data_IF_035955570296
#
_entry.id   IF_035955570296
#
_cell.length_a   1.000
_cell.length_b   1.000
_cell.length_c   1.000
_cell.angle_alpha   90.00
_cell.angle_beta   90.00
_cell.angle_gamma   90.00
#
_symmetry.space_group_name_H-M   'P 1'
#
loop_
_entity.id
_entity.type
_entity.pdbx_description
1 polymer ?
#
# COMPACT_ATOMS: atom_id res chain seq x y z
N UNK A 1 6.52 15.78 -19.51
CA UNK A 1 5.68 16.90 -19.47
C UNK A 1 5.11 17.25 -20.93
N UNK A 2 5.71 17.10 -21.58
CA UNK A 2 5.71 16.92 -23.77
C UNK A 2 3.82 17.10 -23.50
N UNK A 3 3.19 15.64 -23.21
CA UNK A 3 1.63 15.41 -23.51
C UNK A 3 0.74 15.94 -22.64
N UNK A 4 0.64 16.59 -21.44
CA UNK A 4 0.09 17.67 -20.40
C UNK A 4 -0.16 19.05 -21.43
N UNK A 5 1.31 19.55 -21.84
CA UNK A 5 1.43 20.35 -22.35
C UNK A 5 0.51 20.74 -23.57
N UNK A 6 0.60 19.83 -24.53
CA UNK A 6 -0.20 19.46 -25.91
C UNK A 6 -1.73 19.89 -25.61
N UNK A 7 -2.01 19.36 -24.80
CA UNK A 7 -3.80 18.91 -24.35
C UNK A 7 -3.72 20.44 -23.76
N UNK A 8 -2.90 21.25 -23.38
CA UNK A 8 -3.51 22.69 -22.62
C UNK A 8 -3.37 23.47 -23.96
N UNK A 9 -2.77 22.87 -25.30
CA UNK A 9 -2.39 24.24 -26.01
C UNK A 9 -3.45 24.38 -27.33
N UNK A 10 -4.86 23.80 -26.85
CA UNK A 10 -6.00 23.59 -27.44
C UNK A 10 -6.97 25.21 -26.83
N UNK A 11 -7.23 25.73 -27.74
CA UNK A 11 -7.72 27.59 -27.67
C UNK A 11 -9.15 26.99 -26.75
N UNK A 12 -9.71 27.69 -25.81
CA UNK A 12 -10.66 27.54 -24.73
C UNK A 12 -11.92 27.50 -25.44
N UNK A 13 -12.27 28.19 -26.70
CA UNK A 13 -13.27 27.67 -27.43
C UNK A 13 -13.65 26.57 -28.19
N UNK A 14 -12.35 25.92 -28.16
CA UNK A 14 -12.77 24.07 -29.05
C UNK A 14 -13.10 23.42 -27.16
N UNK A 15 -12.49 23.45 -26.73
CA UNK A 15 -12.78 22.99 -25.02
C UNK A 15 -13.95 23.29 -24.75
N UNK A 16 -14.13 24.09 -24.77
CA UNK A 16 -15.78 24.40 -24.58
C UNK A 16 -16.91 23.86 -25.62
N UNK A 17 -16.71 23.72 -26.38
CA UNK A 17 -17.07 22.85 -27.72
C UNK A 17 -16.75 21.67 -27.59
N UNK A 18 -15.82 20.64 -27.30
CA UNK A 18 -15.82 19.73 -26.76
C UNK A 18 -16.64 19.25 -25.31
N UNK A 19 -16.40 19.67 -24.24
CA UNK A 19 -17.44 19.75 -23.42
C UNK A 19 -18.62 19.97 -23.56
N UNK A 20 -19.57 20.81 -23.90
CA UNK A 20 -20.72 21.06 -24.73
C UNK A 20 -21.38 19.57 -25.17
N UNK A 21 -20.38 19.08 -25.99
CA UNK A 21 -20.80 17.56 -27.38
C UNK A 21 -20.53 16.46 -25.95
N UNK A 22 -19.54 16.51 -24.67
CA UNK A 22 -19.33 15.55 -23.90
C UNK A 22 -21.07 15.22 -23.16
N UNK A 23 -21.34 16.90 -22.96
CA UNK A 23 -22.35 16.88 -21.58
C UNK A 23 -23.39 15.84 -21.69
N UNK A 24 -24.52 15.72 -22.86
CA UNK A 24 -25.45 14.67 -22.77
C UNK A 24 -24.85 13.06 -21.71
N UNK A 25 -23.55 12.58 -22.88
CA UNK A 25 -23.10 11.47 -22.42
C UNK A 25 -22.99 11.66 -21.04
N UNK A 26 -22.07 12.08 -20.43
CA UNK A 26 -21.61 12.54 -18.96
C UNK A 26 -22.95 12.64 -18.29
N UNK A 27 -24.08 13.39 -18.31
CA UNK A 27 -24.99 13.42 -17.84
C UNK A 27 -25.95 11.78 -17.39
N UNK A 28 -26.06 11.27 -18.85
CA UNK A 28 -26.57 9.72 -19.37
C UNK A 28 -25.92 9.39 -18.16
N UNK A 29 -24.58 9.46 -18.12
CA UNK A 29 -23.68 8.08 -17.00
C UNK A 29 -23.82 8.33 -15.79
N UNK A 30 -24.09 9.72 -15.26
CA UNK A 30 -24.16 9.97 -13.63
C UNK A 30 -25.48 9.48 -13.64
N UNK A 31 -26.73 10.16 -14.44
CA UNK A 31 -27.94 9.23 -14.10
C UNK A 31 -27.65 7.96 -13.63
N UNK A 32 -27.54 6.82 -14.84
CA UNK A 32 -27.28 5.51 -14.41
C UNK A 32 -27.05 5.13 -13.09
N UNK A 33 -25.49 6.11 -13.12
CA UNK A 33 -24.62 5.33 -11.71
C UNK A 33 -25.14 5.54 -10.86
N UNK A 34 -26.19 6.96 -10.72
CA UNK A 34 -27.33 7.46 -9.67
C UNK A 34 -28.64 6.00 -9.43
N UNK A 35 -29.29 6.30 -10.83
CA UNK A 35 -30.49 4.77 -10.43
C UNK A 35 -29.83 3.37 -10.39
N UNK A 36 -28.79 2.67 -10.63
CA UNK A 36 -27.63 1.66 -10.12
C UNK A 36 -27.60 1.38 -8.50
N UNK A 37 -27.26 2.75 -8.30
CA UNK A 37 -26.83 2.84 -6.46
C UNK A 37 -28.14 2.93 -6.04
N UNK A 38 -29.19 3.26 -6.40
CA UNK A 38 -30.76 3.16 -5.66
C UNK A 38 -31.18 1.61 -5.68
N UNK A 39 -31.10 1.21 -6.95
CA UNK A 39 -31.18 -0.24 -7.15
C UNK A 39 -30.61 -1.22 -6.26
N UNK A 40 -28.92 -1.01 -6.47
CA UNK A 40 -28.29 -2.11 -5.60
C UNK A 40 -28.70 -1.73 -4.27
N UNK A 41 -28.77 -0.92 -3.21
CA UNK A 41 -29.23 -0.32 -1.99
C UNK A 41 -30.75 -0.96 -1.31
N UNK A 42 -31.55 -0.88 -2.68
CA UNK A 42 -32.61 -1.76 -2.65
C UNK A 42 -32.67 -3.29 -2.48
N UNK A 43 -31.88 -3.60 -3.20
CA UNK A 43 -31.95 -5.19 -3.60
C UNK A 43 -30.97 -5.84 -1.97
N UNK A 44 -29.55 -4.85 -1.57
CA UNK A 44 -29.26 -5.09 -0.21
C UNK A 44 -29.85 -5.33 0.94
N UNK A 45 -30.94 -4.26 1.15
CA UNK A 45 -32.19 -4.28 1.82
C UNK A 45 -32.72 -5.36 1.72
N UNK A 46 -33.62 -5.76 0.65
CA UNK A 46 -34.28 -7.00 0.34
C UNK A 46 -34.13 -8.14 0.87
N UNK A 47 -31.85 -7.99 0.55
CA UNK A 47 -31.65 -9.70 1.00
C UNK A 47 -31.13 -9.28 2.66
N UNK A 48 -31.23 -7.86 2.99
CA UNK A 48 -30.94 -8.26 4.49
C UNK A 48 -29.09 -8.21 4.22
N UNK A 49 -28.33 -7.76 3.09
CA UNK A 49 -26.82 -7.46 3.03
C UNK A 49 -26.61 -6.78 3.00
N UNK A 50 -25.73 -6.69 3.59
CA UNK A 50 -24.43 -5.44 3.70
C UNK A 50 -23.01 -5.70 3.20
N UNK A 51 -22.52 -4.84 2.35
CA UNK A 51 -21.13 -5.02 1.98
C UNK A 51 -19.70 -4.31 3.14
N UNK A 52 -19.08 -4.55 2.34
CA UNK A 52 -17.76 -3.63 3.52
C UNK A 52 -18.05 -2.14 3.50
N UNK A 53 -18.36 -1.58 2.05
CA UNK A 53 -18.26 -0.44 2.46
C UNK A 53 -19.64 0.29 2.82
N UNK A 54 -20.74 -0.47 3.00
CA UNK A 54 -22.22 -0.36 4.27
C UNK A 54 -21.38 0.33 5.44
N UNK A 55 -20.31 -0.86 6.08
CA UNK A 55 -19.99 -0.85 7.42
C UNK A 55 -19.46 -0.31 7.80
N UNK A 56 -18.37 0.48 6.58
CA UNK A 56 -17.57 1.67 7.05
C UNK A 56 -18.43 2.71 7.12
N UNK A 57 -19.14 3.53 6.35
CA UNK A 57 -20.21 4.81 6.14
C UNK A 57 -21.44 4.15 7.61
N UNK A 58 -22.10 3.13 7.91
CA UNK A 58 -22.68 3.31 9.00
C UNK A 58 -22.44 3.34 9.97
N UNK A 59 -20.74 3.25 10.31
CA UNK A 59 -19.46 3.42 11.37
C UNK A 59 -19.87 4.88 11.59
N UNK A 60 -19.26 5.60 10.13
CA UNK A 60 -19.38 6.77 10.32
C UNK A 60 -20.58 7.90 10.99
N UNK A 61 -21.77 6.95 9.96
CA UNK A 61 -23.29 7.55 10.81
C UNK A 61 -23.82 7.47 12.25
N UNK A 62 -22.70 6.36 12.71
CA UNK A 62 -23.25 6.64 14.46
C UNK A 62 -21.53 6.74 14.93
N UNK A 63 -21.19 6.96 14.43
CA UNK A 63 -19.75 8.13 15.41
C UNK A 63 -19.67 9.24 15.38
N UNK A 64 -19.64 9.57 13.96
CA UNK A 64 -19.36 11.01 13.84
C UNK A 64 -20.55 12.00 13.60
N UNK A 65 -20.97 13.24 13.98
CA UNK A 65 -22.18 13.82 13.55
C UNK A 65 -21.60 14.94 12.25
N UNK A 66 -23.31 16.02 12.12
CA UNK A 66 -22.89 16.61 10.43
C UNK A 66 -21.88 17.99 11.34
N UNK A 67 -21.13 17.96 12.07
CA UNK A 67 -20.10 18.79 12.16
C UNK A 67 -18.57 18.21 12.05
N UNK A 68 -18.62 16.77 11.63
CA UNK A 68 -17.45 16.27 11.71
C UNK A 68 -16.78 15.71 13.08
N UNK A 69 -17.79 16.19 14.14
CA UNK A 69 -17.32 15.86 15.37
C UNK A 69 -17.38 14.35 15.91
N UNK A 70 -16.98 14.01 16.89
CA UNK A 70 -17.77 12.40 17.42
C UNK A 70 -18.78 12.46 18.27
N UNK A 71 -19.76 11.98 18.49
CA UNK A 71 -20.77 11.62 18.53
C UNK A 71 -20.37 11.32 20.05
N UNK A 72 -21.85 11.09 21.21
CA UNK A 72 -21.61 11.21 22.70
C UNK A 72 -21.38 9.29 22.55
N UNK A 73 -21.77 8.79 21.33
CA UNK A 73 -21.93 7.03 21.07
C UNK A 73 -20.32 7.18 21.23
N UNK A 74 -19.53 7.46 20.42
CA UNK A 74 -18.04 7.75 19.79
C UNK A 74 -17.23 7.84 20.79
N UNK A 75 -17.75 8.84 21.82
CA UNK A 75 -17.15 8.80 23.41
C UNK A 75 -16.89 8.16 24.26
N UNK A 76 -18.21 7.71 24.68
CA UNK A 76 -18.63 6.50 25.39
C UNK A 76 -18.00 4.82 25.10
N UNK A 77 -17.86 4.91 23.63
CA UNK A 77 -16.95 3.59 22.80
C UNK A 77 -15.20 3.61 23.09
N UNK A 78 -15.11 5.00 22.80
CA UNK A 78 -13.65 5.31 22.66
C UNK A 78 -13.31 4.91 24.42
N UNK A 79 -13.93 5.53 25.07
CA UNK A 79 -13.65 5.50 26.39
C UNK A 79 -12.92 3.96 27.21
N UNK A 80 -13.36 2.83 26.62
CA UNK A 80 -13.09 1.65 26.85
C UNK A 80 -11.99 1.14 26.29
N UNK A 81 -11.05 1.83 25.22
CA UNK A 81 -9.88 1.33 25.17
C UNK A 81 -9.04 2.49 25.53
N UNK A 82 -8.02 1.69 26.28
CA UNK A 82 -6.67 1.72 26.43
C UNK A 82 -5.93 2.57 25.44
N UNK A 83 -5.88 2.16 24.76
CA UNK A 83 -5.13 2.27 23.57
C UNK A 83 -5.83 1.89 21.80
N UNK A 84 -5.46 2.65 21.22
CA UNK A 84 -5.93 2.17 19.57
C UNK A 84 -4.92 1.91 19.03
N UNK A 85 -4.24 0.87 18.65
CA UNK A 85 -3.20 0.30 17.60
C UNK A 85 -3.80 -0.13 16.03
N UNK A 86 -2.97 0.60 15.55
CA UNK A 86 -3.43 0.70 13.59
C UNK A 86 -2.27 0.09 12.88
N UNK A 87 -2.01 -0.94 12.69
CA UNK A 87 -1.09 -1.40 11.36
C UNK A 87 -1.56 -1.30 9.98
N UNK A 88 -0.33 -1.57 9.58
CA UNK A 88 -0.12 -1.48 7.94
C UNK A 88 -0.90 0.73 7.56
N UNK A 89 -0.95 1.49 8.60
CA UNK A 89 -1.58 2.77 8.31
C UNK A 89 -1.64 3.19 7.08
N UNK A 90 -0.30 3.09 6.45
CA UNK A 90 -0.33 3.82 4.77
C UNK A 90 -1.52 3.30 3.75
N UNK A 91 -2.46 1.82 4.14
CA UNK A 91 -2.97 1.41 2.90
C UNK A 91 -4.86 1.77 3.65
N UNK A 92 -4.85 3.05 4.97
CA UNK A 92 -5.93 3.67 5.49
C UNK A 92 -6.44 4.28 4.39
N UNK A 93 -8.04 4.41 4.09
CA UNK A 93 -8.85 5.22 3.41
C UNK A 93 -8.98 6.76 4.70
N UNK A 94 -9.76 7.63 4.01
CA UNK A 94 -10.18 8.56 4.51
C UNK A 94 -11.23 8.06 5.71
N UNK A 95 -12.06 7.25 5.38
CA UNK A 95 -13.50 7.18 5.68
C UNK A 95 -12.71 6.10 7.13
N UNK A 96 -12.23 5.06 6.94
CA UNK A 96 -11.25 4.43 8.30
C UNK A 96 -10.65 5.07 9.21
N UNK A 97 -10.03 6.28 8.65
CA UNK A 97 -9.13 7.20 9.91
C UNK A 97 -10.04 7.95 10.28
N UNK A 98 -11.28 8.46 9.56
CA UNK A 98 -12.82 9.23 10.16
C UNK A 98 -12.72 8.62 11.32
N UNK A 99 -12.79 6.96 10.81
CA UNK A 99 -13.60 6.17 12.17
C UNK A 99 -12.57 6.02 13.41
N UNK A 100 -10.72 5.61 13.46
CA UNK A 100 -10.24 5.67 14.15
C UNK A 100 -9.95 6.95 15.29
N UNK A 101 -10.10 8.00 14.58
CA UNK A 101 -10.30 9.64 15.53
C UNK A 101 -11.19 9.51 15.91
N UNK A 102 -12.75 9.11 15.52
CA UNK A 102 -13.92 9.39 16.36
C UNK A 102 -14.09 8.73 17.91
N UNK A 103 -13.51 7.29 17.42
CA UNK A 103 -12.84 6.42 18.78
C UNK A 103 -11.86 6.90 19.52
N UNK A 104 -10.81 7.78 18.87
CA UNK A 104 -9.56 8.11 19.94
C UNK A 104 -9.95 8.73 21.14
N UNK A 105 -9.33 9.83 22.06
CA UNK A 105 -9.15 10.73 22.95
C UNK A 105 -8.58 11.38 22.76
N UNK A 106 -9.17 12.46 21.42
CA UNK A 106 -8.53 12.96 21.44
C UNK A 106 -7.10 13.20 20.44
N UNK A 107 -6.99 11.68 19.97
CA UNK A 107 -5.72 11.16 19.38
C UNK A 107 -4.64 10.40 20.85
N UNK A 108 -5.19 11.22 21.87
CA UNK A 108 -3.70 11.00 22.68
C UNK A 108 -3.90 9.21 22.91
N UNK A 109 -4.63 8.03 22.70
CA UNK A 109 -4.23 6.73 22.80
C UNK A 109 -4.20 6.06 21.51
N UNK A 110 -3.97 7.31 20.54
CA UNK A 110 -3.89 6.35 18.86
C UNK A 110 -2.39 6.57 18.82
N UNK A 111 -2.15 4.64 18.28
CA UNK A 111 -0.96 4.56 17.90
C UNK A 111 -0.96 3.66 16.44
N UNK A 112 -0.04 4.40 15.61
CA UNK A 112 -0.11 4.24 14.28
C UNK A 112 1.25 3.61 13.89
N UNK A 113 1.29 2.34 12.88
CA UNK A 113 2.69 1.82 12.51
C UNK A 113 2.35 1.82 10.95
N UNK A 114 3.04 2.20 9.92
CA UNK A 114 3.00 1.74 8.79
C UNK A 114 4.15 2.30 7.80
N UNK A 115 4.23 1.91 6.96
CA UNK A 115 5.53 2.20 5.85
C UNK A 115 4.58 2.76 4.39
N UNK A 116 5.15 4.39 4.30
CA UNK A 116 4.92 4.66 3.07
C UNK A 116 5.45 4.26 1.43
N UNK A 117 6.37 3.27 1.49
CA UNK A 117 7.47 2.84 0.53
C UNK A 117 6.41 1.34 0.78
N UNK A 118 5.21 0.95 1.51
CA UNK A 118 4.74 -0.62 0.93
C UNK A 118 3.64 -0.26 0.69
N UNK A 119 3.31 1.39 0.52
CA UNK A 119 1.76 1.84 0.05
C UNK A 119 1.19 1.19 -1.73
N UNK A 120 0.82 0.33 -1.65
CA UNK A 120 0.61 -0.47 -2.80
C UNK A 120 -1.10 -0.56 -3.15
N UNK A 121 -2.00 -0.30 -2.77
CA UNK A 121 -3.22 -0.42 -2.06
C UNK A 121 -4.03 0.95 -3.16
N UNK A 122 -3.27 1.74 -3.35
CA UNK A 122 -3.92 3.26 -3.92
C UNK A 122 -5.38 2.48 -5.06
N UNK A 123 -5.27 1.59 -5.59
CA UNK A 123 -6.49 0.75 -6.43
C UNK A 123 -7.67 0.82 -5.35
N UNK A 124 -7.49 0.07 -4.36
CA UNK A 124 -8.44 0.13 -3.32
C UNK A 124 -8.84 1.20 -2.25
N UNK A 125 -8.39 2.74 -2.97
CA UNK A 125 -9.02 3.98 -2.43
C UNK A 125 -8.15 4.28 -1.15
N UNK A 126 -6.73 3.40 -0.92
CA UNK A 126 -5.84 3.85 0.34
C UNK A 126 -5.20 5.08 -0.27
N UNK A 127 -5.39 5.91 0.54
CA UNK A 127 -4.79 6.87 0.64
C UNK A 127 -3.50 7.65 1.55
N UNK A 128 -2.12 7.36 0.85
CA UNK A 128 -0.91 7.50 1.65
C UNK A 128 -0.53 8.65 2.22
N UNK A 129 -1.28 9.41 1.55
CA UNK A 129 -1.38 11.30 1.93
C UNK A 129 -1.81 11.33 3.84
N UNK A 130 -2.47 10.61 4.28
CA UNK A 130 -2.86 10.47 5.17
C UNK A 130 -1.90 10.21 6.48
N UNK A 131 -0.82 9.18 6.14
CA UNK A 131 0.18 8.85 6.49
C UNK A 131 1.16 9.73 6.67
N UNK A 132 1.55 10.55 5.07
CA UNK A 132 2.75 11.18 4.79
C UNK A 132 2.45 12.85 5.54
N UNK A 133 1.47 13.36 5.85
CA UNK A 133 0.82 14.20 6.71
C UNK A 133 1.06 13.91 8.04
N UNK A 134 0.85 12.55 8.83
CA UNK A 134 1.50 12.87 9.89
C UNK A 134 2.98 12.92 10.15
N UNK A 135 3.50 12.26 9.30
CA UNK A 135 5.09 12.02 8.67
C UNK A 135 5.59 12.95 9.26
N UNK A 136 5.01 14.30 8.12
CA UNK A 136 5.41 15.36 7.77
C UNK A 136 5.53 16.40 9.46
N UNK A 137 4.32 16.57 10.09
CA UNK A 137 3.79 17.31 11.40
C UNK A 137 4.22 16.98 12.32
N UNK A 138 4.28 15.52 12.10
CA UNK A 138 4.65 14.41 13.75
C UNK A 138 6.48 15.02 14.36
N UNK A 139 5.89 15.81 15.42
CA UNK A 139 8.10 15.45 15.82
C UNK A 139 8.39 14.57 15.89
N UNK A 140 9.95 14.28 15.79
CA UNK A 140 10.78 12.80 16.02
C UNK A 140 10.30 13.00 17.78
N UNK A 141 10.76 11.90 18.22
CA UNK A 141 10.63 11.27 19.62
C UNK A 141 11.61 11.97 20.28
N UNK A 142 12.26 11.76 20.14
CA UNK A 142 13.80 12.68 20.64
C UNK A 142 13.38 14.39 20.99
N UNK A 143 12.66 14.87 20.41
CA UNK A 143 11.97 16.35 20.56
C UNK A 143 10.85 16.52 20.83
N UNK A 144 9.92 15.83 20.79
CA UNK A 144 8.45 15.97 21.53
C UNK A 144 8.44 16.07 22.80
N UNK A 145 7.43 17.21 22.94
CA UNK A 145 7.33 17.49 24.50
C UNK A 145 6.05 16.55 24.96
N UNK A 146 6.07 16.38 26.39
CA UNK A 146 5.28 15.13 26.62
C UNK A 146 3.74 15.97 25.86
N UNK A 147 2.80 15.06 25.94
CA UNK A 147 1.49 15.50 25.24
C UNK A 147 1.51 16.01 23.82
N UNK A 148 2.90 16.02 23.37
CA UNK A 148 2.85 16.41 21.93
C UNK A 148 2.97 14.81 20.82
N UNK A 149 2.11 15.04 19.74
CA UNK A 149 2.03 14.14 18.35
C UNK A 149 3.43 13.82 18.14
N UNK A 150 4.16 12.85 18.10
CA UNK A 150 5.56 11.85 17.93
C UNK A 150 5.32 11.28 16.93
N UNK A 151 6.77 10.99 16.32
CA UNK A 151 7.41 9.81 14.87
C UNK A 151 7.97 9.21 16.14
N UNK A 152 8.20 7.66 15.80
CA UNK A 152 9.37 6.99 15.86
C UNK A 152 9.57 6.00 14.55
N UNK A 153 10.84 6.57 14.26
CA UNK A 153 11.20 6.05 12.81
C UNK A 153 12.32 4.68 13.21
N UNK A 154 11.45 3.74 12.87
CA UNK A 154 12.03 2.05 13.03
C UNK A 154 12.53 1.79 11.24
N UNK A 155 14.17 2.02 11.70
CA UNK A 155 15.27 1.91 10.05
C UNK A 155 15.97 0.59 10.23
N UNK A 156 15.86 -0.22 11.48
CA UNK A 156 16.66 -1.53 11.73
C UNK A 156 15.41 -2.96 11.12
N UNK A 157 15.81 -3.93 10.13
CA UNK A 157 15.16 -4.75 9.70
C UNK A 157 15.65 -6.06 10.25
N UNK A 158 14.91 -6.91 10.84
CA UNK A 158 15.19 -7.80 11.24
C UNK A 158 15.31 -9.45 10.93
N UNK A 159 13.97 -9.31 9.86
CA UNK A 159 13.57 -10.57 9.24
C UNK A 159 14.80 -10.93 7.55
N UNK A 160 15.17 -9.39 7.10
CA UNK A 160 16.02 -10.08 5.96
C UNK A 160 17.48 -9.36 6.16
N UNK A 161 18.27 -10.52 5.62
CA UNK A 161 19.59 -10.78 5.00
C UNK A 161 20.07 -9.14 4.78
N UNK A 162 21.46 -8.55 4.77
CA UNK A 162 21.99 -7.49 4.45
C UNK A 162 21.98 -7.21 2.62
N UNK A 163 22.26 -8.76 2.21
CA UNK A 163 21.99 -8.79 0.50
C UNK A 163 21.20 -8.07 -0.22
N UNK A 164 19.74 -8.62 0.84
CA UNK A 164 18.12 -8.10 0.11
C UNK A 164 18.00 -6.62 0.70
N UNK A 165 18.66 -6.37 1.42
CA UNK A 165 18.20 -5.08 2.08
C UNK A 165 19.60 -3.72 1.18
N UNK A 166 20.56 -3.96 1.26
CA UNK A 166 21.23 -3.24 0.30
C UNK A 166 20.58 -3.14 -1.16
N UNK A 167 20.30 -4.27 -1.93
CA UNK A 167 19.70 -4.39 -3.42
C UNK A 167 18.33 -3.27 -3.22
N UNK A 168 17.46 -3.83 -1.90
CA UNK A 168 15.83 -2.41 -1.81
C UNK A 168 16.64 -1.28 -1.88
N UNK A 169 17.42 -1.02 -0.77
CA UNK A 169 18.01 0.18 -0.60
C UNK A 169 18.72 0.60 -2.24
N UNK A 170 19.55 0.01 -2.51
CA UNK A 170 19.71 0.90 -4.51
C UNK A 170 18.17 0.61 -5.20
N UNK A 171 17.97 0.09 -5.53
CA UNK A 171 16.83 0.38 -6.62
C UNK A 171 15.44 1.27 -5.97
N UNK A 172 15.68 1.56 -4.74
CA UNK A 172 15.05 2.49 -4.26
C UNK A 172 15.25 4.32 -4.20
N UNK A 173 16.59 4.26 -4.16
CA UNK A 173 17.26 5.29 -4.45
C UNK A 173 17.22 5.74 -5.89
N UNK A 174 17.18 4.70 -6.99
CA UNK A 174 17.41 4.86 -8.06
C UNK A 174 15.66 5.34 -8.29
N UNK A 175 14.82 4.85 -8.39
CA UNK A 175 13.40 4.89 -8.68
C UNK A 175 12.51 5.88 -7.55
N UNK A 176 12.85 6.00 -6.80
CA UNK A 176 12.16 6.95 -5.72
C UNK A 176 12.20 8.19 -5.44
N UNK A 177 11.77 9.11 -5.93
CA UNK A 177 11.66 10.27 -5.26
C UNK A 177 9.76 11.04 -5.66
N UNK A 178 9.83 12.39 -4.90
CA UNK A 178 8.64 13.02 -4.39
C UNK A 178 7.80 12.65 -5.92
N UNK A 179 8.24 12.62 -7.18
CA UNK A 179 7.27 13.32 -8.13
C UNK A 179 6.89 11.73 -8.35
N UNK A 180 7.56 10.66 -7.95
CA UNK A 180 7.26 9.35 -8.36
C UNK A 180 6.52 8.76 -7.19
N UNK A 181 7.43 8.67 -6.11
CA UNK A 181 7.11 7.75 -4.73
C UNK A 181 6.42 8.69 -3.83
N UNK A 182 5.72 9.98 -4.06
CA UNK A 182 5.62 11.66 -2.72
C UNK A 182 6.53 11.57 -1.44
N UNK A 183 7.87 10.50 -2.15
CA UNK A 183 8.79 10.58 -1.08
C UNK A 183 9.92 10.64 -1.21
N UNK A 184 11.07 11.25 -0.75
CA UNK A 184 12.87 10.78 -1.49
C UNK A 184 13.36 9.72 -0.20
N UNK A 185 13.83 9.15 -1.26
CA UNK A 185 14.64 8.15 -0.79
C UNK A 185 15.47 8.52 -0.02
N UNK A 186 16.03 8.63 1.51
CA UNK A 186 16.67 9.46 2.08
C UNK A 186 17.42 8.25 3.01
N UNK A 187 18.78 8.73 3.96
CA UNK A 187 19.07 7.66 5.03
C UNK A 187 18.29 7.40 5.97
N UNK A 188 17.34 8.20 5.99
CA UNK A 188 15.84 8.02 7.37
C UNK A 188 15.07 7.19 6.68
N UNK A 189 14.94 7.02 5.32
CA UNK A 189 14.28 5.45 4.69
C UNK A 189 15.01 4.70 4.42
N UNK A 190 15.72 4.35 4.42
CA UNK A 190 16.53 3.54 3.81
C UNK A 190 17.00 2.29 5.29
N UNK A 191 16.80 1.25 4.84
CA UNK A 191 16.10 0.14 5.54
C UNK A 191 18.27 -0.59 5.54
N UNK A 192 18.10 -0.81 7.29
CA UNK A 192 19.22 -1.38 7.94
C UNK A 192 19.54 -2.58 8.54
N UNK A 193 20.14 -3.91 8.68
CA UNK A 193 20.46 -4.75 9.04
C UNK A 193 20.29 -4.89 10.89
N UNK A 194 19.52 -5.16 11.14
CA UNK A 194 19.38 -5.51 12.32
C UNK A 194 19.15 -7.11 13.10
N UNK A 195 19.30 -8.09 12.47
CA UNK A 195 19.27 -9.53 12.76
C UNK A 195 21.21 -9.41 12.54
N UNK A 196 21.13 -11.26 12.88
CA UNK A 196 22.44 -11.58 12.54
C UNK A 196 22.06 -13.24 11.42
N UNK A 197 23.27 -13.28 10.42
CA UNK A 197 22.31 -14.23 9.76
C UNK A 197 23.99 -15.12 9.72
N UNK A 198 23.91 -16.42 9.70
CA UNK A 198 24.74 -17.08 9.45
C UNK A 198 25.70 -16.64 7.71
N UNK A 199 27.25 -16.53 8.21
CA UNK A 199 27.86 -16.27 6.81
C UNK A 199 27.94 -17.07 5.98
N UNK A 200 27.84 -17.16 4.56
CA UNK A 200 27.73 -18.33 3.48
C UNK A 200 27.17 -17.64 1.73
N UNK A 201 27.89 -17.97 0.52
CA UNK A 201 27.99 -17.60 -0.50
C UNK A 201 26.87 -17.63 -0.91
N UNK A 202 26.49 -17.32 -1.88
CA UNK A 202 25.00 -17.25 -2.96
C UNK A 202 24.07 -16.38 -2.66
N UNK A 203 24.19 -15.52 -1.32
CA UNK A 203 22.88 -14.86 -1.14
C UNK A 203 22.94 -13.53 -1.99
N UNK A 204 23.68 -13.28 -2.74
CA UNK A 204 23.50 -11.98 -3.96
C UNK A 204 21.90 -11.72 -4.28
N UNK A 205 21.68 -10.91 -4.42
CA UNK A 205 19.74 -10.61 -5.12
C UNK A 205 20.33 -10.45 -6.38
N UNK A 206 19.67 -11.13 -7.59
CA UNK A 206 19.61 -11.77 -8.59
C UNK A 206 18.87 -10.73 -9.62
N UNK A 207 19.13 -10.50 -10.03
CA UNK A 207 18.11 -9.91 -11.40
C UNK A 207 17.80 -10.63 -13.00
N UNK A 208 16.64 -11.39 -12.99
CA UNK A 208 16.75 -12.18 -14.06
C UNK A 208 15.66 -11.24 -15.10
N UNK A 209 16.25 -11.24 -16.50
CA UNK A 209 15.71 -10.59 -17.51
C UNK A 209 15.34 -11.87 -18.44
N UNK A 210 13.81 -11.87 -18.82
CA UNK A 210 13.53 -12.47 -19.32
C UNK A 210 12.93 -12.21 -20.83
N UNK A 211 13.41 -12.62 -22.02
CA UNK A 211 13.22 -11.94 -23.01
C UNK A 211 12.90 -13.06 -23.96
N UNK A 212 11.25 -12.81 -24.56
CA UNK A 212 10.40 -14.20 -25.21
C UNK A 212 10.41 -13.41 -26.86
N UNK A 213 10.89 -12.32 -27.04
CA UNK A 213 10.98 -11.75 -28.72
C UNK A 213 11.47 -12.74 -29.51
N UNK A 214 12.28 -13.56 -29.40
CA UNK A 214 13.04 -14.57 -30.28
C UNK A 214 12.37 -16.25 -29.93
N UNK A 215 12.01 -15.94 -28.34
CA UNK A 215 11.75 -17.41 -27.98
C UNK A 215 10.74 -18.38 -28.56
N UNK A 216 10.90 -19.90 -29.34
CA UNK A 216 9.68 -20.30 -30.09
C UNK A 216 8.80 -20.97 -29.31
N UNK A 217 8.55 -20.74 -28.04
CA UNK A 217 7.77 -21.67 -27.41
C UNK A 217 6.39 -19.96 -27.07
N UNK A 218 7.01 -18.99 -27.40
CA UNK A 218 6.07 -17.67 -27.45
C UNK A 218 5.73 -17.34 -28.70
N UNK A 219 6.34 -17.61 -29.70
CA UNK A 219 6.09 -17.26 -31.06
C UNK A 219 5.41 -17.74 -32.18
N UNK A 220 5.85 -19.51 -31.73
CA UNK A 220 5.54 -20.65 -32.38
C UNK A 220 4.55 -20.99 -31.71
N UNK A 221 4.63 -21.68 -30.76
CA UNK A 221 3.38 -22.54 -30.08
C UNK A 221 2.70 -21.78 -28.92
N UNK A 222 2.54 -20.26 -29.44
CA UNK A 222 1.57 -19.38 -28.67
C UNK A 222 1.28 -19.61 -27.52
N UNK A 223 2.44 -19.85 -26.55
CA UNK A 223 2.36 -20.14 -24.91
C UNK A 223 2.16 -18.99 -24.32
N UNK A 224 1.23 -18.92 -23.65
CA UNK A 224 0.86 -17.43 -22.58
C UNK A 224 2.55 -17.05 -21.79
N UNK A 225 2.95 -15.62 -21.53
CA UNK A 225 3.77 -14.83 -21.09
C UNK A 225 3.86 -15.48 -20.12
N UNK A 226 2.90 -15.47 -19.10
CA UNK A 226 2.90 -15.54 -18.06
C UNK A 226 3.25 -17.03 -17.38
N UNK A 227 2.80 -18.09 -18.27
CA UNK A 227 3.12 -19.67 -18.72
C UNK A 227 4.59 -20.06 -18.58
N UNK A 228 5.45 -18.89 -19.48
CA UNK A 228 6.68 -19.04 -19.71
C UNK A 228 7.67 -18.78 -18.31
N UNK A 229 6.64 -17.28 -17.94
CA UNK A 229 7.29 -16.96 -16.56
C UNK A 229 7.19 -17.87 -15.25
N UNK A 230 6.01 -18.91 -15.40
CA UNK A 230 6.12 -19.71 -14.13
C UNK A 230 6.87 -20.89 -14.33
N UNK A 231 7.18 -21.27 -15.76
CA UNK A 231 7.86 -22.43 -15.97
C UNK A 231 9.81 -21.68 -14.87
N UNK A 232 9.98 -21.00 -15.83
CA UNK A 232 11.09 -19.88 -15.34
C UNK A 232 11.29 -20.05 -13.61
N UNK A 233 10.34 -19.56 -13.15
CA UNK A 233 10.63 -19.53 -11.64
C UNK A 233 10.38 -21.32 -11.26
N UNK A 234 9.78 -22.08 -11.48
CA UNK A 234 9.34 -23.44 -11.12
C UNK A 234 10.65 -23.90 -11.62
N UNK A 235 11.21 -23.69 -12.50
CA UNK A 235 12.86 -24.56 -12.76
C UNK A 235 13.89 -23.82 -11.38
N UNK A 236 13.99 -22.32 -11.14
CA UNK A 236 14.70 -21.48 -10.55
C UNK A 236 14.39 -22.22 -9.07
N UNK A 237 13.46 -22.41 -8.42
CA UNK A 237 12.56 -23.38 -7.38
C UNK A 237 13.36 -25.14 -7.07
N UNK A 238 13.48 -25.27 -8.45
CA UNK A 238 14.04 -26.82 -8.56
C UNK A 238 15.20 -27.06 -8.21
N UNK A 239 16.42 -26.02 -8.96
CA UNK A 239 17.40 -26.35 -8.82
C UNK A 239 17.94 -25.71 -7.52
N UNK A 240 17.34 -24.69 -6.89
CA UNK A 240 17.89 -24.87 -5.37
C UNK A 240 17.31 -25.27 -4.42
N UNK A 241 16.44 -25.98 -4.54
CA UNK A 241 15.63 -27.48 -3.67
C UNK A 241 16.88 -28.89 -4.21
N UNK A 242 17.47 -28.87 -5.32
CA UNK A 242 17.78 -30.00 -6.09
C UNK A 242 19.60 -29.60 -5.33
N UNK A 243 20.11 -28.54 -5.35
CA UNK A 243 20.98 -28.51 -4.88
C UNK A 243 21.42 -28.10 -3.26
N UNK A 244 20.11 -27.98 -2.56
CA UNK A 244 20.37 -28.08 -1.18
C UNK A 244 20.85 -26.28 -0.87
N UNK A 245 20.15 -25.57 -1.44
CA UNK A 245 20.71 -24.30 -1.15
C UNK A 245 20.26 -24.01 0.63
N UNK A 246 21.32 -23.14 1.06
CA UNK A 246 21.58 -23.52 2.54
C UNK A 246 20.79 -22.34 2.86
N UNK A 247 20.06 -22.34 3.85
CA UNK A 247 19.06 -21.93 4.71
C UNK A 247 19.20 -21.57 6.38
N UNK A 248 19.12 -20.69 7.13
CA UNK A 248 19.17 -20.60 8.28
C UNK A 248 18.48 -22.03 8.87
N UNK A 249 19.00 -22.36 10.01
CA UNK A 249 18.30 -23.24 11.25
C UNK A 249 17.62 -22.87 12.27
N UNK A 250 17.47 -21.60 12.29
CA UNK A 250 16.99 -20.66 13.56
C UNK A 250 17.93 -20.88 14.45
N UNK A 251 19.37 -21.23 14.73
CA UNK A 251 20.09 -21.82 15.67
C UNK A 251 21.48 -21.15 15.56
N UNK A 252 21.78 -20.59 14.52
CA UNK A 252 22.72 -19.84 14.13
C UNK A 252 23.30 -20.77 12.97
N UNK A 253 23.44 -22.07 12.60
CA UNK A 253 23.89 -22.98 11.38
C UNK A 253 22.60 -22.38 10.21
N UNK A 254 23.19 -23.65 9.51
CA UNK A 254 22.77 -23.80 7.87
C UNK A 254 22.02 -25.10 8.15
N UNK A 255 20.85 -25.04 7.21
CA UNK A 255 20.12 -26.25 6.59
C UNK A 255 20.29 -26.10 5.45
N UNK A 256 20.15 -27.68 4.36
CA UNK A 256 19.26 -27.39 3.26
C UNK A 256 17.97 -26.99 2.95
N UNK A 257 17.44 -26.26 1.74
CA UNK A 257 16.00 -25.84 1.53
C UNK A 257 15.02 -26.73 1.54
N UNK A 258 14.25 -26.60 2.35
CA UNK A 258 13.16 -27.38 1.83
C UNK A 258 11.63 -26.85 1.28
N UNK A 259 10.29 -27.44 0.58
CA UNK A 259 9.69 -26.78 0.18
C UNK A 259 8.79 -25.45 0.57
N UNK A 260 8.65 -26.25 1.84
CA UNK A 260 7.85 -24.89 3.02
C UNK A 260 8.90 -23.82 3.52
N UNK A 261 10.32 -23.65 2.91
CA UNK A 261 10.68 -22.33 3.62
C UNK A 261 11.07 -21.42 2.42
N UNK A 262 10.27 -21.46 1.35
CA UNK A 262 9.92 -21.16 -0.15
C UNK A 262 8.26 -20.32 0.04
N UNK A 263 8.17 -19.17 -0.06
CA UNK A 263 6.83 -18.46 -0.01
C UNK A 263 6.31 -17.53 -1.47
#
# INVERSE_FOLDING_TARGET
MGKVADRLSSPSASLLEDMALLYPAMRGLFALTADFAKAYDAEKKKRAMLDFSDLEHDAIRLLVNDQGQPTDLARQWGQRYAEIMVDEYQDTNQVQNTIFRALSQDGKNLFLVGDVKQSIYRFRLADPTIFLEKYRTFRPYDQAAEGEERRITLSKNFRSRPEVLEAANDLFRCVMSRELGELDYTADQALYPGGTFPAGEGYETELHVLDFSEDPAYTQQKIERNDLEARFVAKQIADLLQFGFPVSDGQGGTRPLAPDDIA
#
